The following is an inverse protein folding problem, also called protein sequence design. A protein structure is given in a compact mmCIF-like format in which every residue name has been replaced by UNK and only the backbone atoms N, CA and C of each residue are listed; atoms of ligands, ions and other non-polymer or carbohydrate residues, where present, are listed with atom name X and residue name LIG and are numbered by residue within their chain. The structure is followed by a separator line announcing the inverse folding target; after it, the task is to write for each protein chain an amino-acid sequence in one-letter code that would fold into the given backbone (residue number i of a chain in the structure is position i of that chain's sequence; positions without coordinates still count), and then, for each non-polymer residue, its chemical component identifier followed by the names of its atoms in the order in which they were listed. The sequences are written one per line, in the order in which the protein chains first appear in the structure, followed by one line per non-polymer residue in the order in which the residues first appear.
data_IF_220973229874
#
_entry.id   IF_220973229874
#
_cell.length_a   1.000
_cell.length_b   1.000
_cell.length_c   1.000
_cell.angle_alpha   90.00
_cell.angle_beta   90.00
_cell.angle_gamma   90.00
#
_symmetry.space_group_name_H-M   'P 1'
#
loop_
_entity.id
_entity.type
_entity.pdbx_description
1 polymer ?
#
# COMPACT_ATOMS: atom_id res chain seq x y z
N UNK A 1 21.36 4.69 -18.10
CA UNK A 1 21.85 4.62 -16.91
C UNK A 1 21.84 5.13 -15.73
N UNK A 2 21.98 6.18 -15.74
CA UNK A 2 21.48 6.85 -14.65
C UNK A 2 20.04 7.06 -13.98
N UNK A 3 19.24 6.96 -15.33
CA UNK A 3 17.90 6.72 -14.73
C UNK A 3 17.47 5.36 -14.02
N UNK A 4 17.61 4.54 -14.42
CA UNK A 4 17.89 3.34 -14.09
C UNK A 4 18.54 3.56 -12.24
N UNK A 5 19.53 3.98 -11.99
CA UNK A 5 19.99 3.75 -10.95
C UNK A 5 19.11 4.40 -10.15
N UNK A 6 18.34 5.31 -10.37
CA UNK A 6 17.83 6.39 -9.39
C UNK A 6 16.40 5.77 -9.33
N UNK A 7 16.12 5.21 -10.00
CA UNK A 7 14.36 4.16 -10.02
C UNK A 7 14.45 3.36 -8.56
N UNK A 8 16.04 3.07 -9.34
CA UNK A 8 16.50 1.27 -8.33
C UNK A 8 16.21 1.88 -6.69
N UNK A 9 17.65 2.91 -6.60
CA UNK A 9 17.62 3.93 -5.81
C UNK A 9 16.29 4.43 -4.44
N UNK A 10 15.48 4.55 -5.56
CA UNK A 10 13.90 5.28 -5.05
C UNK A 10 13.30 4.13 -4.31
N UNK A 11 13.23 3.21 -5.13
CA UNK A 11 12.22 1.66 -5.14
C UNK A 11 12.88 1.20 -3.29
N UNK A 12 14.34 1.39 -3.25
CA UNK A 12 15.20 0.57 -2.11
C UNK A 12 14.52 2.06 -1.08
N UNK A 13 14.78 3.02 -1.15
CA UNK A 13 14.27 3.97 -0.18
C UNK A 13 12.66 4.08 0.05
N UNK A 14 12.07 4.08 -1.00
CA UNK A 14 10.53 3.76 -0.24
C UNK A 14 9.96 2.75 -0.78
N UNK A 15 9.63 1.94 -0.73
CA UNK A 15 9.24 0.75 -1.14
C UNK A 15 7.67 1.10 -1.30
N UNK A 16 6.68 0.67 -2.39
CA UNK A 16 5.82 -0.02 -2.29
C UNK A 16 4.96 1.12 -2.74
N UNK A 17 5.78 2.05 -3.63
CA UNK A 17 5.24 3.21 -4.85
C UNK A 17 4.77 2.22 -5.98
N UNK A 18 3.69 3.03 -6.64
CA UNK A 18 3.04 2.30 -8.10
C UNK A 18 3.73 3.49 -9.03
N UNK A 19 4.09 2.67 -10.59
CA UNK A 19 4.38 3.28 -11.47
C UNK A 19 4.59 4.88 -11.29
N UNK A 20 3.40 5.13 -11.04
CA UNK A 20 2.92 6.99 -11.73
C UNK A 20 3.25 7.74 -10.01
N UNK A 21 3.32 7.23 -8.92
CA UNK A 21 4.22 7.71 -7.95
C UNK A 21 5.80 7.53 -8.31
N UNK A 22 6.06 6.89 -8.90
CA UNK A 22 7.50 7.15 -8.63
C UNK A 22 8.02 7.98 -9.83
N UNK A 23 6.97 8.25 -10.81
CA UNK A 23 7.02 9.02 -12.01
C UNK A 23 7.21 10.65 -11.64
N UNK A 24 5.79 10.92 -10.50
CA UNK A 24 5.67 12.04 -10.01
C UNK A 24 6.80 12.56 -9.04
N UNK A 25 7.55 11.20 -8.38
CA UNK A 25 8.58 12.02 -7.42
C UNK A 25 10.00 12.20 -7.82
N UNK A 26 10.33 11.40 -8.96
CA UNK A 26 11.21 11.79 -9.85
C UNK A 26 11.56 12.55 -11.28
N UNK A 27 10.17 13.09 -11.18
CA UNK A 27 10.18 13.90 -12.23
C UNK A 27 10.67 13.24 -13.96
N UNK A 28 10.70 11.86 -14.11
CA UNK A 28 11.08 11.49 -14.89
C UNK A 28 9.79 10.89 -16.01
N UNK A 29 9.74 11.16 -17.21
CA UNK A 29 8.88 10.86 -18.38
C UNK A 29 8.29 9.21 -18.01
N UNK A 30 7.32 9.13 -18.22
CA UNK A 30 6.26 7.59 -18.09
C UNK A 30 6.68 6.66 -18.23
N UNK A 31 7.32 7.04 -19.64
CA UNK A 31 7.88 5.78 -20.99
C UNK A 31 8.99 5.36 -20.41
N UNK A 32 9.72 6.43 -19.96
CA UNK A 32 11.15 5.79 -19.36
C UNK A 32 11.01 5.16 -17.98
N UNK A 33 9.95 5.43 -16.87
CA UNK A 33 10.25 4.73 -15.75
C UNK A 33 10.00 3.08 -16.44
N UNK A 34 8.59 3.38 -17.17
CA UNK A 34 8.08 1.86 -17.47
C UNK A 34 8.93 0.95 -18.00
N UNK A 35 9.90 1.60 -18.80
CA UNK A 35 10.84 0.56 -19.94
C UNK A 35 11.79 -0.14 -17.91
N UNK A 36 12.77 1.20 -17.59
CA UNK A 36 13.82 0.94 -16.57
C UNK A 36 12.97 -0.34 -15.27
N UNK A 37 11.68 -0.08 -15.13
CA UNK A 37 10.60 -1.17 -14.47
C UNK A 37 11.24 -2.19 -14.71
N UNK A 38 10.96 -2.76 -15.99
CA UNK A 38 10.52 -3.53 -16.98
C UNK A 38 12.05 -4.36 -16.37
N UNK A 39 13.23 -3.55 -17.01
CA UNK A 39 14.15 -4.21 -16.90
C UNK A 39 14.73 -4.54 -15.59
N UNK A 40 14.67 -3.54 -14.30
CA UNK A 40 15.03 -3.90 -13.39
C UNK A 40 14.59 -5.17 -12.32
N UNK A 41 13.05 -5.31 -13.28
CA UNK A 41 12.58 -6.56 -12.97
C UNK A 41 13.04 -8.08 -13.28
N UNK A 42 13.28 -7.95 -14.55
CA UNK A 42 14.13 -8.84 -15.23
C UNK A 42 15.38 -9.29 -15.04
N UNK A 43 16.46 -8.06 -14.56
CA UNK A 43 17.43 -8.65 -13.46
C UNK A 43 17.14 -8.81 -12.28
N UNK A 44 15.96 -9.15 -11.76
CA UNK A 44 15.59 -9.62 -10.21
C UNK A 44 15.98 -8.48 -9.10
N UNK A 45 16.36 -7.28 -9.69
CA UNK A 45 16.69 -6.90 -8.50
C UNK A 45 15.14 -5.63 -7.56
N UNK A 46 14.66 -6.06 -8.62
CA UNK A 46 13.00 -5.79 -7.91
C UNK A 46 11.57 -6.71 -8.54
N UNK A 47 10.94 -6.64 -7.63
CA UNK A 47 9.44 -6.76 -8.20
C UNK A 47 8.15 -6.40 -7.90
N UNK A 48 7.16 -6.50 -8.67
CA UNK A 48 5.97 -5.68 -8.67
C UNK A 48 5.25 -7.30 -7.68
N UNK A 49 3.86 -6.56 -6.87
CA UNK A 49 2.89 -6.71 -6.55
C UNK A 49 1.91 -6.03 -6.23
N UNK A 50 0.17 -7.11 -6.70
CA UNK A 50 -1.01 -6.02 -6.74
C UNK A 50 -1.45 -6.19 -5.46
N UNK A 51 -1.41 -5.11 -5.12
CA UNK A 51 -2.10 -4.88 -3.36
C UNK A 51 -3.03 -4.21 -3.74
N UNK A 52 -3.00 -3.07 -3.72
CA UNK A 52 -3.99 -2.26 -3.76
C UNK A 52 -4.25 -1.41 -5.37
N UNK A 53 -3.15 -1.31 -5.98
CA UNK A 53 -2.50 -1.63 -7.19
C UNK A 53 -1.27 -1.93 -7.44
N UNK A 54 -0.45 -1.60 -8.75
CA UNK A 54 0.75 -2.27 -8.82
C UNK A 54 1.46 -1.80 -8.19
N UNK A 55 2.47 -2.54 -7.00
CA UNK A 55 3.48 -1.87 -6.05
C UNK A 55 4.89 -2.00 -6.39
N UNK A 56 5.71 -1.53 -6.44
CA UNK A 56 7.18 -1.86 -6.44
C UNK A 56 7.96 -2.01 -5.22
N UNK A 57 8.87 -3.14 -5.17
CA UNK A 57 9.60 -3.95 -3.95
C UNK A 57 10.87 -4.12 -4.74
N UNK A 58 11.82 -3.64 -3.69
CA UNK A 58 13.34 -4.26 -3.56
C UNK A 58 12.95 -5.67 -3.62
N UNK A 59 14.21 -6.50 -4.51
CA UNK A 59 14.11 -8.48 -3.56
C UNK A 59 14.91 -7.92 -2.54
N UNK A 60 13.97 -9.51 -2.06
CA UNK A 60 14.76 -9.22 -0.44
C UNK A 60 13.98 -8.80 0.89
N UNK A 61 13.39 -7.57 0.48
CA UNK A 61 12.27 -7.05 1.26
C UNK A 61 11.07 -7.99 2.53
N UNK A 62 11.24 -7.56 3.76
CA UNK A 62 10.27 -8.31 4.50
C UNK A 62 8.94 -8.02 4.16
N UNK A 63 7.86 -9.52 4.23
CA UNK A 63 6.86 -9.21 3.68
C UNK A 63 5.85 -7.98 4.95
N UNK A 64 6.35 -8.41 6.03
CA UNK A 64 5.61 -7.24 7.60
C UNK A 64 5.86 -5.53 6.63
N UNK A 65 7.04 -5.38 6.33
CA UNK A 65 7.71 -3.85 5.97
C UNK A 65 6.86 -3.87 4.51
N UNK A 66 6.45 -4.30 3.76
CA UNK A 66 5.70 -4.34 2.29
C UNK A 66 4.85 -4.13 2.39
N UNK A 67 3.98 -4.50 2.95
CA UNK A 67 2.57 -4.59 3.74
C UNK A 67 2.15 -2.47 4.13
N UNK A 68 3.47 -2.83 5.40
CA UNK A 68 3.34 -1.28 6.36
C UNK A 68 3.88 -0.47 5.16
N UNK A 69 5.06 -0.39 4.16
CA UNK A 69 4.82 0.87 3.49
C UNK A 69 4.08 0.53 2.42
N UNK A 70 3.28 0.08 2.02
CA UNK A 70 2.14 0.22 0.89
C UNK A 70 1.28 0.90 1.28
N UNK A 71 0.78 0.74 2.89
CA UNK A 71 -0.22 1.31 3.52
C UNK A 71 0.05 3.00 3.78
N UNK A 72 1.10 3.04 4.08
CA UNK A 72 2.23 4.31 4.25
C UNK A 72 2.05 5.73 2.83
N UNK A 73 1.93 4.49 1.85
CA UNK A 73 2.51 5.50 0.59
C UNK A 73 0.86 5.93 0.38
N UNK A 74 -0.10 5.47 1.00
CA UNK A 74 -1.36 5.74 0.60
C UNK A 74 -2.34 6.28 1.70
N UNK A 75 -2.54 7.91 1.49
CA UNK A 75 -2.72 8.29 2.60
C UNK A 75 -4.81 7.88 2.69
N UNK A 76 -5.59 7.55 2.43
CA UNK A 76 -6.74 6.95 2.47
C UNK A 76 -6.50 5.81 3.26
N UNK A 77 -6.04 4.82 2.78
CA UNK A 77 -5.72 3.73 3.65
C UNK A 77 -4.87 3.70 5.12
N UNK A 78 -4.15 4.93 5.17
CA UNK A 78 -3.16 5.15 5.95
C UNK A 78 -4.04 5.72 7.35
N UNK A 79 -4.90 6.38 6.74
CA UNK A 79 -6.18 7.34 7.52
C UNK A 79 -6.93 6.53 8.59
N UNK A 80 -7.54 5.23 7.29
CA UNK A 80 -8.56 4.29 8.30
C UNK A 80 -7.39 3.55 9.11
N UNK A 81 -6.48 2.99 8.64
CA UNK A 81 -5.13 2.06 9.55
C UNK A 81 -5.38 2.48 11.06
N UNK A 82 -4.40 3.67 10.73
CA UNK A 82 -4.17 4.48 11.73
C UNK A 82 -5.27 4.95 12.80
N UNK A 83 -6.81 5.03 12.27
CA UNK A 83 -7.70 5.57 13.29
C UNK A 83 -8.19 3.94 14.09
N UNK A 84 -7.16 3.12 13.33
CA UNK A 84 -8.05 1.62 14.07
C UNK A 84 -7.14 1.25 15.54
N UNK A 85 -7.49 1.94 16.31
CA UNK A 85 -6.64 1.70 17.16
C UNK A 85 -7.29 0.74 19.00
N UNK A 86 -8.31 0.12 18.12
CA UNK A 86 -9.19 -0.71 19.06
C UNK A 86 -10.03 -1.55 18.42
N UNK A 87 -10.47 -2.83 18.48
CA UNK A 87 -11.97 -2.91 18.07
C UNK A 87 -12.75 -1.85 17.81
N UNK A 88 -13.42 -2.12 16.43
CA UNK A 88 -14.09 -1.43 16.16
C UNK A 88 -15.05 -1.40 15.06
N UNK A 89 -16.61 -1.18 15.03
CA UNK A 89 -17.54 -1.23 13.75
C UNK A 89 -16.97 -0.39 12.84
N UNK A 90 -18.06 -1.00 11.96
CA UNK A 90 -17.62 0.33 10.63
C UNK A 90 -18.18 1.35 10.55
N UNK A 91 -19.25 1.15 11.31
CA UNK A 91 -19.96 2.81 11.88
C UNK A 91 -18.84 3.69 12.44
N UNK A 92 -18.25 3.25 13.88
CA UNK A 92 -17.33 3.94 14.57
C UNK A 92 -16.12 4.49 13.69
N UNK A 93 -15.48 3.22 12.57
CA UNK A 93 -14.66 3.76 11.80
C UNK A 93 -14.98 4.80 10.78
N UNK A 94 -15.95 4.93 10.37
CA UNK A 94 -16.54 5.79 9.02
C UNK A 94 -16.51 6.89 10.00
N UNK A 95 -17.12 6.92 10.96
CA UNK A 95 -17.16 8.55 11.87
C UNK A 95 -15.82 8.87 12.34
N UNK A 96 -14.82 8.11 12.52
CA UNK A 96 -13.64 8.50 12.95
C UNK A 96 -12.78 9.08 12.29
N UNK A 97 -13.17 8.83 10.66
CA UNK A 97 -12.42 8.96 9.74
C UNK A 97 -12.91 9.88 9.10
N UNK A 98 -14.62 10.58 9.57
CA UNK A 98 -15.47 11.22 8.74
C UNK A 98 -15.64 11.16 7.24
N UNK A 99 -15.93 9.68 7.05
CA UNK A 99 -16.30 9.42 5.63
C UNK A 99 -17.40 8.80 5.52
N UNK A 100 -17.87 8.34 4.59
CA UNK A 100 -18.90 7.21 4.35
C UNK A 100 -19.17 5.96 4.81
N UNK A 101 -20.18 5.34 4.87
CA UNK A 101 -19.85 3.85 5.23
C UNK A 101 -19.29 3.26 4.00
N UNK A 102 -19.73 3.13 2.98
CA UNK A 102 -19.46 2.98 1.73
C UNK A 102 -18.09 2.76 1.41
N UNK A 103 -17.28 4.02 1.50
CA UNK A 103 -16.23 4.16 1.56
C UNK A 103 -15.33 3.40 2.54
N UNK A 104 -15.74 3.55 3.76
CA UNK A 104 -14.99 2.93 4.71
C UNK A 104 -14.76 1.59 4.33
N UNK A 105 -16.12 0.60 3.96
CA UNK A 105 -16.19 -0.47 3.32
C UNK A 105 -15.19 -1.25 2.46
N UNK A 106 -15.09 -0.35 1.55
CA UNK A 106 -13.91 -0.82 0.05
C UNK A 106 -12.62 -0.52 0.97
N UNK A 107 -12.88 0.33 1.71
CA UNK A 107 -11.08 0.52 2.15
C UNK A 107 -10.71 -0.79 3.51
N UNK A 108 -11.53 -0.93 4.21
CA UNK A 108 -11.44 -2.09 4.74
C UNK A 108 -11.36 -3.37 4.24
N UNK A 109 -12.44 -3.61 2.74
CA UNK A 109 -12.07 -5.01 2.06
C UNK A 109 -10.46 -4.91 2.21
N UNK A 110 -9.87 -3.61 1.27
CA UNK A 110 -8.59 -4.09 0.75
C UNK A 110 -7.72 -4.47 1.71
N UNK A 111 -7.45 -3.16 2.89
CA UNK A 111 -6.80 -3.71 3.99
C UNK A 111 -7.19 -5.23 4.50
N UNK A 112 -8.40 -5.22 4.28
CA UNK A 112 -8.50 -7.02 4.85
C UNK A 112 -7.70 -7.63 3.68
N UNK A 113 -7.50 -7.96 2.62
CA UNK A 113 -7.34 -8.46 1.78
C UNK A 113 -5.59 -8.22 1.21
N UNK A 114 -5.06 -7.28 1.92
CA UNK A 114 -3.19 -6.82 2.16
C UNK A 114 -3.23 -8.11 3.51
N UNK A 115 -3.78 -8.19 4.17
CA UNK A 115 -3.94 -8.85 5.59
C UNK A 115 -3.37 -7.89 6.70
N UNK A 116 -3.38 -6.70 6.52
CA UNK A 116 -3.25 -6.19 8.00
C UNK A 116 -4.01 -5.60 8.71
N UNK A 117 -5.57 -6.04 8.26
CA UNK A 117 -6.64 -6.38 9.65
C UNK A 117 -7.44 -7.39 9.36
N UNK A 118 -8.17 -8.14 10.03
CA UNK A 118 -8.71 -8.90 10.27
C UNK A 118 -10.53 -8.61 10.44
N UNK A 119 -11.52 -9.24 10.48
CA UNK A 119 -13.18 -8.95 11.24
C UNK A 119 -13.27 -9.73 12.53
N UNK A 120 -13.17 -9.36 13.08
CA UNK A 120 -14.11 -10.47 14.32
C UNK A 120 -15.27 -10.27 14.66
N UNK A 121 -16.38 -11.18 15.39
CA UNK A 121 -17.65 -11.32 15.46
C UNK A 121 -17.28 -11.13 17.23
N UNK A 122 -17.91 -9.76 17.91
CA UNK A 122 -18.06 -9.69 19.34
C UNK A 122 -19.51 -9.63 19.29
N UNK A 123 -20.32 -10.34 20.51
CA UNK A 123 -21.51 -10.03 20.91
C UNK A 123 -23.03 -9.73 19.76
N UNK A 124 -22.52 -10.82 18.23
CA UNK A 124 -23.37 -10.37 17.37
C UNK A 124 -23.65 -9.31 16.30
N UNK A 125 -21.57 -8.23 16.73
CA UNK A 125 -21.52 -7.18 15.75
C UNK A 125 -20.11 -7.76 15.39
N UNK A 126 -19.84 -7.22 14.04
CA UNK A 126 -18.79 -7.38 13.63
C UNK A 126 -17.86 -6.46 13.88
N UNK A 127 -16.51 -6.66 14.27
CA UNK A 127 -15.42 -5.72 14.47
C UNK A 127 -14.68 -5.47 13.95
N UNK A 128 -13.62 -4.47 13.63
CA UNK A 128 -12.51 -4.46 12.42
C UNK A 128 -11.01 -4.23 13.62
N UNK A 129 -10.06 -5.41 13.05
CA UNK A 129 -8.72 -5.12 14.55
C UNK A 129 -7.39 -5.15 13.44
N UNK A 130 -6.48 -4.51 13.89
CA UNK A 130 -5.21 -4.81 13.17
C UNK A 130 -4.67 -6.55 13.55
N UNK A 131 -4.11 -6.96 12.31
CA UNK A 131 -3.47 -8.56 12.95
C UNK A 131 -2.22 -7.76 14.04
#
# INVERSE_FOLDING_TARGET
MENQVKILEHIKKIPGHTQAQITYRLDIPQSTIKYHLLQLTKENKIFSEKLFKTHYFPVGIDDKLKIKTCIESNFNLKNIYKNLNKDMTLEEIATSCNISKSIASKRLQILESMGSIKKIKVEKKIKFCKK
#
